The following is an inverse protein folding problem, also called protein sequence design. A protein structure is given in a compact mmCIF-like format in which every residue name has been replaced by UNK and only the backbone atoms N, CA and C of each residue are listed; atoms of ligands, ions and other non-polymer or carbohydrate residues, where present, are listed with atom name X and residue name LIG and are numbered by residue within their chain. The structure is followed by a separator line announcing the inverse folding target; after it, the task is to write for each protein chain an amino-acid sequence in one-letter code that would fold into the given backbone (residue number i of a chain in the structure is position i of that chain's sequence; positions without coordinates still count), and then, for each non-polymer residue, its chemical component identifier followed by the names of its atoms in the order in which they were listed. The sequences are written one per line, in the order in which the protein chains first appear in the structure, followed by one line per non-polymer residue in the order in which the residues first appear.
data_IF_439500295441
#
_entry.id   IF_439500295441
#
_cell.length_a   1.000
_cell.length_b   1.000
_cell.length_c   1.000
_cell.angle_alpha   90.00
_cell.angle_beta   90.00
_cell.angle_gamma   90.00
#
_symmetry.space_group_name_H-M   'P 1'
#
loop_
_entity.id
_entity.type
_entity.pdbx_description
1 polymer ?
#
# COMPACT_ATOMS: atom_id res chain seq x y z
N UNK A 1 34.66 -7.66 2.45
CA UNK A 1 34.44 -6.82 3.06
C UNK A 1 33.34 -6.14 2.58
N UNK A 2 31.63 -6.07 3.13
CA UNK A 2 30.97 -4.79 2.32
C UNK A 2 31.03 -3.67 3.16
N UNK A 3 31.39 -2.57 2.41
CA UNK A 3 31.67 -1.06 2.94
C UNK A 3 30.47 -0.79 4.02
N UNK A 4 30.92 -0.17 5.54
CA UNK A 4 29.81 0.12 6.05
C UNK A 4 28.53 1.36 4.68
N UNK A 5 27.26 1.19 4.79
CA UNK A 5 26.32 2.29 3.90
C UNK A 5 26.97 3.09 4.70
N UNK A 6 27.42 4.22 3.89
CA UNK A 6 27.44 5.29 3.53
C UNK A 6 26.33 6.18 4.79
N UNK A 7 27.20 7.08 5.87
CA UNK A 7 26.06 6.72 6.93
C UNK A 7 25.22 7.87 6.57
N UNK A 8 25.20 8.68 5.38
CA UNK A 8 24.35 9.67 4.64
C UNK A 8 22.86 8.91 4.15
N UNK A 9 23.34 7.56 3.60
CA UNK A 9 22.30 6.86 3.03
C UNK A 9 21.21 6.46 4.12
N UNK A 10 21.91 5.82 5.04
CA UNK A 10 21.32 5.09 6.64
C UNK A 10 20.24 6.25 6.76
N UNK A 11 20.69 7.58 7.14
CA UNK A 11 19.92 8.78 7.45
C UNK A 11 18.77 8.93 6.46
N UNK A 12 19.14 9.04 5.51
CA UNK A 12 18.33 9.23 4.77
C UNK A 12 17.01 8.06 4.57
N UNK A 13 17.61 6.60 4.12
CA UNK A 13 16.58 5.61 4.76
C UNK A 13 15.61 5.91 6.20
N UNK A 14 16.34 6.32 6.71
CA UNK A 14 15.66 6.07 8.48
C UNK A 14 14.86 7.36 8.44
N UNK A 15 14.86 8.56 7.55
CA UNK A 15 14.01 9.55 7.17
C UNK A 15 12.49 9.09 6.46
N UNK A 16 12.62 8.45 5.40
CA UNK A 16 11.63 7.77 4.73
C UNK A 16 11.01 6.69 5.38
N UNK A 17 11.33 6.30 6.14
CA UNK A 17 10.74 5.09 7.32
C UNK A 17 9.54 6.23 7.49
N UNK A 18 10.63 7.32 8.71
CA UNK A 18 9.77 8.72 9.33
C UNK A 18 8.22 9.61 8.74
N UNK A 19 8.93 9.09 7.69
CA UNK A 19 8.13 9.84 6.64
C UNK A 19 6.61 8.90 6.68
N UNK A 20 6.92 7.55 5.58
CA UNK A 20 6.09 6.65 5.69
C UNK A 20 5.19 6.90 6.57
N UNK A 21 5.43 6.67 8.32
CA UNK A 21 5.05 6.54 8.84
C UNK A 21 4.12 7.77 9.31
N UNK A 22 4.55 9.19 9.24
CA UNK A 22 4.08 10.48 9.59
C UNK A 22 2.78 10.55 8.55
N UNK A 23 3.19 10.31 7.00
CA UNK A 23 2.30 10.32 6.17
C UNK A 23 0.87 9.15 6.48
N UNK A 24 1.25 8.20 7.05
CA UNK A 24 0.14 6.82 7.60
C UNK A 24 -0.64 7.43 8.57
N UNK A 25 0.04 8.16 9.24
CA UNK A 25 -1.30 8.92 10.72
C UNK A 25 -1.81 9.86 10.73
N UNK A 26 -1.43 10.25 9.17
CA UNK A 26 -2.41 11.89 8.81
C UNK A 26 -3.51 11.64 7.81
N UNK A 27 -3.07 10.53 7.15
CA UNK A 27 -4.15 9.67 6.64
C UNK A 27 -5.09 9.16 7.70
N UNK A 28 -4.87 8.07 7.91
CA UNK A 28 -5.66 7.86 9.42
C UNK A 28 -6.78 8.73 9.88
N UNK A 29 -6.14 9.54 10.35
CA UNK A 29 -6.92 11.47 10.62
C UNK A 29 -7.91 11.56 10.12
N UNK A 30 -7.65 11.95 8.42
CA UNK A 30 -8.39 12.32 7.34
C UNK A 30 -9.73 11.12 7.06
N UNK A 31 -8.99 9.64 7.02
CA UNK A 31 -10.01 8.81 6.79
C UNK A 31 -11.36 8.84 8.11
N UNK A 32 -10.92 8.67 9.16
CA UNK A 32 -11.87 9.18 10.27
C UNK A 32 -12.60 10.04 10.19
N UNK A 33 -12.52 11.07 9.06
CA UNK A 33 -13.60 12.00 9.55
C UNK A 33 -14.70 11.63 8.39
N UNK A 34 -14.50 10.76 7.38
CA UNK A 34 -15.64 10.01 6.26
C UNK A 34 -16.39 9.17 7.21
N UNK A 35 -17.90 9.06 6.64
CA UNK A 35 -19.18 8.45 6.68
C UNK A 35 -18.61 7.65 5.40
N UNK A 36 -19.64 6.47 5.74
CA UNK A 36 -20.05 5.47 5.06
C UNK A 36 -20.53 5.99 3.66
N UNK A 37 -21.06 6.79 3.28
CA UNK A 37 -21.31 7.14 1.53
C UNK A 37 -20.26 7.89 0.82
N UNK A 38 -19.08 8.56 1.85
CA UNK A 38 -18.07 8.77 1.41
C UNK A 38 -16.68 7.52 0.89
N UNK A 39 -17.20 6.66 1.21
CA UNK A 39 -15.81 5.14 0.86
C UNK A 39 -17.04 5.50 -1.09
N UNK A 40 -17.71 5.88 -1.16
CA UNK A 40 -18.15 5.07 -2.62
C UNK A 40 -18.06 6.45 -3.20
N UNK A 41 -17.32 7.50 -2.75
CA UNK A 41 -17.38 8.97 -4.19
C UNK A 41 -16.36 8.68 -4.57
N UNK A 42 -16.33 8.83 -5.74
CA UNK A 42 -15.25 8.72 -6.74
C UNK A 42 -14.00 9.70 -6.56
N UNK A 43 -13.06 10.06 -6.73
CA UNK A 43 -12.17 10.53 -6.70
C UNK A 43 -11.61 10.94 -8.01
N UNK A 44 -10.64 12.20 -8.19
CA UNK A 44 -10.11 12.40 -9.47
C UNK A 44 -9.01 11.66 -10.55
N UNK A 45 -8.73 10.73 -9.22
CA UNK A 45 -7.20 9.99 -9.60
C UNK A 45 -8.32 8.23 -10.08
N UNK A 46 -8.11 8.26 -11.09
CA UNK A 46 -8.50 7.02 -12.34
C UNK A 46 -9.90 6.79 -11.98
N UNK A 47 -10.59 7.62 -11.59
CA UNK A 47 -12.38 7.61 -11.44
C UNK A 47 -12.46 6.99 -10.22
N UNK A 48 -11.17 6.32 -9.30
CA UNK A 48 -11.24 5.97 -8.22
C UNK A 48 -11.99 6.00 -7.19
N UNK A 49 -12.90 5.16 -6.30
CA UNK A 49 -13.35 5.37 -4.86
C UNK A 49 -12.60 5.98 -3.97
N UNK A 50 -13.16 6.42 -2.66
CA UNK A 50 -12.31 6.64 -1.67
C UNK A 50 -11.76 5.29 -1.50
N UNK A 51 -12.42 4.04 -1.30
CA UNK A 51 -12.32 2.77 -1.02
C UNK A 51 -11.28 2.00 -1.94
N UNK A 52 -11.29 2.06 -2.97
CA UNK A 52 -10.56 2.00 -4.23
C UNK A 52 -9.18 1.88 -3.63
N UNK A 53 -8.99 3.49 -3.52
CA UNK A 53 -7.39 4.39 -3.49
C UNK A 53 -7.02 3.64 -2.17
N UNK A 54 -7.56 3.30 -1.07
CA UNK A 54 -7.37 2.92 0.41
C UNK A 54 -6.98 1.25 0.17
N UNK A 55 -7.94 0.45 -0.42
CA UNK A 55 -7.36 -0.61 -0.59
C UNK A 55 -6.14 -1.31 -1.21
N UNK A 56 -6.08 -0.60 -2.38
CA UNK A 56 -4.72 -0.18 -3.62
C UNK A 56 -3.70 0.06 -1.99
N UNK A 57 -3.57 0.97 -1.65
CA UNK A 57 -2.51 1.24 -0.62
C UNK A 57 -2.03 0.49 0.37
N UNK A 58 -3.27 -0.30 1.08
CA UNK A 58 -3.43 -1.49 2.08
C UNK A 58 -2.62 -2.74 1.34
N UNK A 59 -2.86 -2.96 0.06
CA UNK A 59 -2.49 -4.23 -0.71
C UNK A 59 -1.15 -3.81 -0.67
N UNK A 60 -0.12 -2.32 -1.25
CA UNK A 60 1.11 -2.06 -1.44
C UNK A 60 1.88 -2.05 -0.05
N UNK A 61 0.79 -1.99 1.01
CA UNK A 61 2.14 -2.21 2.53
C UNK A 61 1.95 -3.65 2.88
N UNK A 62 0.96 -4.73 2.34
CA UNK A 62 1.11 -6.32 2.30
C UNK A 62 2.11 -6.54 1.48
N UNK A 63 2.26 -6.07 0.12
CA UNK A 63 3.11 -6.26 -0.38
C UNK A 63 4.91 -6.23 -0.05
N UNK A 64 4.84 -5.38 0.58
CA UNK A 64 6.20 -4.82 1.92
C UNK A 64 6.14 -6.09 2.28
N UNK A 65 5.52 -5.93 3.64
CA UNK A 65 5.27 -7.08 4.43
C UNK A 65 5.69 -8.65 3.85
N UNK A 66 5.06 -9.27 3.00
CA UNK A 66 5.40 -10.52 2.33
C UNK A 66 6.84 -10.36 1.74
N UNK A 67 7.07 -9.02 1.15
CA UNK A 67 8.05 -9.47 0.93
C UNK A 67 9.57 -9.73 1.79
N UNK A 68 9.20 -9.50 2.96
CA UNK A 68 9.75 -9.34 4.37
C UNK A 68 9.99 -10.77 4.94
N UNK A 69 8.89 -11.50 4.93
CA UNK A 69 8.64 -12.83 5.45
C UNK A 69 9.09 -13.74 4.34
N UNK A 70 9.67 -13.28 3.05
CA UNK A 70 10.84 -14.15 2.47
C UNK A 70 10.04 -14.51 0.63
N UNK A 71 10.53 -15.46 0.29
CA UNK A 71 10.39 -15.33 -1.69
C UNK A 71 9.37 -16.02 -1.32
N UNK A 72 9.43 -16.94 -1.04
CA UNK A 72 7.69 -18.31 -1.15
C UNK A 72 6.60 -17.38 -0.66
N UNK A 73 6.46 -16.25 0.41
CA UNK A 73 5.14 -15.62 0.33
C UNK A 73 4.95 -14.11 -0.82
N UNK A 74 5.84 -13.36 -0.94
CA UNK A 74 5.80 -12.84 -1.89
C UNK A 74 5.47 -13.10 -3.12
N UNK A 75 6.22 -14.29 -3.82
CA UNK A 75 5.66 -14.85 -5.31
C UNK A 75 4.48 -15.52 -5.24
N UNK A 76 3.70 -15.78 -4.22
CA UNK A 76 2.54 -16.09 -4.18
C UNK A 76 1.17 -14.99 -4.49
N UNK A 77 1.65 -13.48 -3.71
CA UNK A 77 1.32 -13.06 -4.17
C UNK A 77 0.74 -11.86 -5.34
N UNK A 78 2.41 -12.08 -5.79
CA UNK A 78 2.77 -11.38 -7.29
C UNK A 78 2.12 -13.16 -8.06
N UNK A 79 1.51 -13.86 -8.06
CA UNK A 79 1.07 -14.60 -8.80
C UNK A 79 0.09 -14.35 -9.21
N UNK A 80 -0.81 -14.05 -7.43
CA UNK A 80 -2.28 -13.91 -7.71
C UNK A 80 -2.82 -12.40 -8.31
N UNK A 81 -1.63 -11.84 -8.12
CA UNK A 81 -1.64 -10.37 -9.56
C UNK A 81 -1.61 -10.63 -10.98
N UNK A 82 -0.80 -11.58 -10.92
CA UNK A 82 -0.93 -12.40 -12.45
C UNK A 82 -1.80 -12.82 -12.94
N UNK A 83 -2.38 -13.00 -12.21
CA UNK A 83 -3.73 -14.51 -12.89
C UNK A 83 -4.81 -13.44 -12.64
N UNK A 84 -4.74 -12.28 -12.03
CA UNK A 84 -6.20 -11.60 -12.28
C UNK A 84 -6.33 -11.24 -13.59
N UNK A 85 -7.62 -11.22 -13.48
CA UNK A 85 -7.70 -10.44 -14.88
C UNK A 85 -9.32 -9.32 -14.24
N UNK A 86 -8.60 -8.14 -14.95
CA UNK A 86 -9.25 -7.02 -14.40
C UNK A 86 -8.34 -5.87 -14.06
N UNK A 87 -9.17 -4.65 -13.60
CA UNK A 87 -8.24 -3.54 -12.79
C UNK A 87 -7.94 -4.21 -12.18
N UNK A 88 -6.57 -3.05 -11.60
CA UNK A 88 -5.83 -3.24 -10.32
C UNK A 88 -6.42 -2.88 -8.96
N UNK A 89 -7.60 -2.13 -9.09
CA UNK A 89 -8.56 -1.43 -8.75
C UNK A 89 -9.99 -2.80 -7.69
N UNK A 90 -9.69 -3.78 -9.10
CA UNK A 90 -10.76 -4.67 -8.88
C UNK A 90 -9.74 -6.02 -8.35
N UNK A 91 -8.79 -6.11 -8.06
CA UNK A 91 -8.00 -6.83 -7.53
C UNK A 91 -7.58 -6.59 -5.92
N UNK A 92 -7.86 -5.21 -5.59
CA UNK A 92 -7.27 -4.87 -4.53
C UNK A 92 -8.91 -4.73 -3.58
N UNK A 93 -9.62 -4.65 -4.20
CA UNK A 93 -11.49 -4.88 -3.63
C UNK A 93 -11.58 -5.99 -3.56
N UNK A 94 -11.35 -6.91 -3.91
CA UNK A 94 -11.44 -8.40 -3.72
C UNK A 94 -10.24 -9.24 -2.71
N UNK A 95 -9.30 -9.09 -2.85
CA UNK A 95 -8.05 -9.22 -1.80
C UNK A 95 -8.38 -8.36 -0.85
N UNK A 96 -8.99 -7.21 -0.14
CA UNK A 96 -9.53 -6.32 0.61
C UNK A 96 -10.91 -7.16 1.64
N UNK A 97 -11.66 -7.81 0.75
CA UNK A 97 -12.87 -8.62 1.54
C UNK A 97 -14.17 -7.90 0.69
N UNK A 98 -13.92 -6.89 -0.35
CA UNK A 98 -15.02 -6.58 -0.56
C UNK A 98 -15.93 -7.16 -1.64
#
# INVERSE_FOLDING_TARGET
MPLPADTDELTALKQQVNDLRAEGAELATKLAELNTDDWHRQTTFKNWTVWDVVAHLHLSDHMGTTSLEGEAPFRALMQSMRDHRGSMADFARRWAGD
#
